data_IF_837794422597
#
_entry.id   IF_837794422597
#
_cell.length_a   1.000
_cell.length_b   1.000
_cell.length_c   1.000
_cell.angle_alpha   90.00
_cell.angle_beta   90.00
_cell.angle_gamma   90.00
#
_symmetry.space_group_name_H-M   'P 1'
#
loop_
_entity.id
_entity.type
_entity.pdbx_description
1 polymer ?
#
# COMPACT_ATOMS: atom_id res chain seq x y z
N UNK A 1 -7.16 12.76 -33.80
CA UNK A 1 -6.72 10.97 -33.67
C UNK A 1 -8.61 9.92 -33.63
N UNK A 2 -8.40 9.20 -35.18
CA UNK A 2 -10.02 8.44 -34.95
C UNK A 2 -9.93 7.43 -33.83
N UNK A 3 -10.97 6.89 -33.87
CA UNK A 3 -10.97 5.81 -32.35
C UNK A 3 -10.52 4.60 -32.88
N UNK A 4 -10.63 3.95 -34.55
CA UNK A 4 -9.95 2.87 -34.69
C UNK A 4 -8.35 3.10 -34.81
N UNK A 5 -7.83 4.16 -35.16
CA UNK A 5 -6.52 4.43 -35.08
C UNK A 5 -5.61 4.27 -33.48
N UNK A 6 -6.95 5.08 -32.17
CA UNK A 6 -6.38 4.59 -31.08
C UNK A 6 -7.02 3.23 -30.30
N UNK A 7 -6.92 2.80 -31.21
CA UNK A 7 -7.66 0.70 -30.64
C UNK A 7 -6.21 0.27 -30.86
N UNK A 8 -6.55 0.34 -32.43
CA UNK A 8 -4.60 0.26 -32.74
C UNK A 8 -3.55 -0.18 -32.26
N UNK A 9 -2.82 1.33 -31.67
CA UNK A 9 -2.06 1.65 -31.20
C UNK A 9 -2.06 1.13 -29.89
N UNK A 10 -3.47 1.08 -29.41
CA UNK A 10 -3.63 0.21 -27.82
C UNK A 10 -3.20 -1.20 -28.03
N UNK A 11 -3.40 -1.40 -28.62
CA UNK A 11 -3.79 -3.24 -29.52
C UNK A 11 -1.94 -3.40 -29.37
N UNK A 12 -1.01 -2.61 -30.36
CA UNK A 12 -0.11 -2.86 -30.01
C UNK A 12 0.99 -2.45 -29.43
N UNK A 13 0.69 -1.16 -28.41
CA UNK A 13 1.45 -0.72 -27.43
C UNK A 13 1.81 -1.66 -26.56
N UNK A 14 3.43 -1.20 -26.26
CA UNK A 14 4.26 -2.65 -25.25
C UNK A 14 5.16 -2.09 -24.89
N UNK A 15 5.81 -2.35 -23.26
CA UNK A 15 6.90 -1.35 -23.27
C UNK A 15 7.82 -2.26 -22.70
N UNK A 16 7.75 -3.66 -23.13
CA UNK A 16 8.63 -4.84 -22.97
C UNK A 16 8.88 -5.48 -24.06
N UNK A 17 10.00 -5.87 -24.49
CA UNK A 17 9.97 -6.76 -25.83
C UNK A 17 9.48 -8.54 -25.32
N UNK A 18 8.36 -8.88 -25.72
CA UNK A 18 7.71 -10.24 -25.17
C UNK A 18 8.72 -11.44 -25.29
N UNK A 19 10.08 -11.28 -26.17
CA UNK A 19 11.48 -12.47 -25.97
C UNK A 19 12.37 -11.81 -25.02
N UNK A 20 12.22 -11.45 -24.13
CA UNK A 20 13.07 -11.45 -23.08
C UNK A 20 11.95 -11.81 -21.73
N UNK A 21 10.90 -12.37 -21.88
CA UNK A 21 9.63 -13.13 -20.80
C UNK A 21 10.46 -14.35 -20.58
N UNK A 22 10.55 -14.25 -19.08
CA UNK A 22 11.02 -15.62 -18.65
C UNK A 22 10.31 -16.46 -18.67
N UNK A 23 10.78 -17.95 -19.16
CA UNK A 23 10.05 -19.39 -18.85
C UNK A 23 8.95 -19.67 -18.02
N UNK A 24 7.61 -20.03 -18.59
CA UNK A 24 6.67 -20.26 -17.47
C UNK A 24 6.86 -20.97 -16.40
N UNK A 25 8.16 -21.91 -16.18
CA UNK A 25 8.67 -22.24 -15.03
C UNK A 25 9.14 -22.09 -14.32
N UNK A 26 9.84 -20.59 -14.54
CA UNK A 26 10.66 -19.27 -13.71
C UNK A 26 9.61 -19.11 -12.95
N UNK A 27 10.27 -18.41 -11.75
CA UNK A 27 9.74 -17.32 -10.83
C UNK A 27 9.05 -16.55 -11.30
N UNK A 28 8.39 -16.45 -12.73
CA UNK A 28 8.37 -15.56 -13.42
C UNK A 28 7.53 -13.91 -12.31
N UNK A 29 8.12 -13.08 -12.90
CA UNK A 29 7.52 -11.71 -12.03
C UNK A 29 6.66 -11.20 -12.61
N UNK A 30 5.10 -11.28 -11.98
CA UNK A 30 3.73 -11.26 -12.33
C UNK A 30 3.77 -9.77 -13.12
N UNK A 31 4.15 -8.33 -12.75
CA UNK A 31 4.70 -7.64 -13.38
C UNK A 31 5.42 -6.99 -14.40
N UNK A 32 5.85 -7.99 -14.74
CA UNK A 32 7.15 -8.18 -15.85
C UNK A 32 7.02 -6.85 -17.16
N UNK A 33 5.51 -7.13 -17.25
CA UNK A 33 5.38 -6.45 -18.82
C UNK A 33 4.88 -4.79 -18.52
N UNK A 34 4.83 -4.62 -17.31
CA UNK A 34 4.44 -3.37 -17.00
C UNK A 34 5.50 -2.61 -15.47
N UNK A 35 6.69 -3.21 -15.45
CA UNK A 35 7.59 -3.02 -14.56
C UNK A 35 8.45 -1.76 -14.85
N UNK A 36 8.94 -1.75 -16.44
CA UNK A 36 9.71 -0.10 -16.41
C UNK A 36 8.45 0.84 -16.04
N UNK A 37 7.46 0.62 -16.56
CA UNK A 37 6.62 1.98 -16.51
C UNK A 37 6.27 2.16 -15.18
N UNK A 38 6.14 1.15 -14.17
CA UNK A 38 5.91 1.20 -12.64
C UNK A 38 6.94 1.92 -12.06
N UNK A 39 8.39 1.29 -12.39
CA UNK A 39 9.53 1.82 -11.78
C UNK A 39 9.81 3.32 -12.32
N UNK A 40 9.55 3.46 -13.82
CA UNK A 40 9.38 5.20 -14.09
C UNK A 40 8.57 6.03 -13.39
N UNK A 41 7.76 5.77 -12.89
CA UNK A 41 6.79 6.49 -12.33
C UNK A 41 6.96 6.46 -10.48
N UNK A 42 7.13 5.71 -9.79
CA UNK A 42 7.99 5.48 -8.83
C UNK A 42 9.24 6.07 -8.07
N UNK A 43 9.87 6.48 -9.75
CA UNK A 43 11.37 7.19 -9.69
C UNK A 43 10.77 8.19 -9.59
N UNK A 44 10.51 8.91 -10.54
CA UNK A 44 9.56 10.08 -10.75
C UNK A 44 8.74 10.55 -9.61
N UNK A 45 7.77 10.04 -8.72
CA UNK A 45 7.29 10.19 -7.83
C UNK A 45 8.32 10.88 -6.71
N UNK A 46 8.95 9.62 -6.17
CA UNK A 46 10.52 9.78 -5.28
C UNK A 46 11.30 11.32 -5.07
N UNK A 47 11.01 11.74 -6.75
CA UNK A 47 11.99 12.98 -6.73
C UNK A 47 10.90 14.36 -6.15
N UNK A 48 9.63 14.18 -5.38
CA UNK A 48 8.56 15.23 -4.71
C UNK A 48 8.97 15.11 -3.20
N UNK A 49 9.27 16.21 -2.81
CA UNK A 49 9.68 16.50 -1.63
C UNK A 49 8.39 16.06 -0.70
N UNK A 50 8.69 15.15 0.14
CA UNK A 50 8.12 14.30 1.16
C UNK A 50 6.93 15.63 2.38
N UNK A 51 6.07 15.34 2.59
CA UNK A 51 5.17 16.63 3.39
C UNK A 51 5.67 15.97 4.35
N UNK A 52 5.50 16.74 5.96
CA UNK A 52 5.51 16.04 7.04
C UNK A 52 4.11 15.12 7.36
N UNK A 53 3.11 15.25 7.16
CA UNK A 53 2.22 14.50 7.06
C UNK A 53 1.63 13.41 6.47
N UNK A 54 1.79 12.10 6.01
CA UNK A 54 1.68 11.19 5.38
C UNK A 54 0.87 10.13 5.75
N UNK A 55 0.09 9.62 5.03
CA UNK A 55 -1.36 8.34 4.80
C UNK A 55 -0.69 7.23 4.31
N UNK A 56 -1.06 6.25 5.02
CA UNK A 56 -1.08 4.72 3.66
C UNK A 56 -1.83 3.83 4.21
N UNK A 57 -2.65 3.54 2.86
CA UNK A 57 -3.83 3.04 2.29
C UNK A 57 -3.77 2.13 1.67
N UNK A 58 -4.87 1.19 1.28
CA UNK A 58 -4.79 0.70 -0.07
C UNK A 58 -5.74 1.12 -1.11
N UNK A 59 -5.40 1.03 -2.40
CA UNK A 59 -6.33 1.49 -3.61
C UNK A 59 -6.81 0.19 -4.36
N UNK A 60 -7.80 -0.09 -4.97
CA UNK A 60 -8.41 -0.87 -5.90
C UNK A 60 -8.71 -0.21 -7.16
N UNK A 61 -7.46 -0.59 -8.24
CA UNK A 61 -7.53 0.26 -9.71
C UNK A 61 -8.50 -1.35 -10.25
N UNK A 62 -9.48 -0.82 -10.46
CA UNK A 62 -10.58 -1.55 -11.16
C UNK A 62 -9.89 -2.40 -12.25
N UNK A 63 -10.73 -3.76 -12.50
CA UNK A 63 -10.42 -4.24 -13.23
C UNK A 63 -11.24 -5.64 -13.67
N UNK A 64 -11.42 -5.61 -15.18
CA UNK A 64 -13.04 -6.63 -15.36
C UNK A 64 -12.20 -7.66 -15.94
N UNK A 65 -11.28 -7.60 -16.85
CA UNK A 65 -10.94 -8.96 -17.23
C UNK A 65 -10.47 -10.19 -16.22
N UNK A 66 -9.94 -11.15 -16.86
CA UNK A 66 -9.27 -11.96 -16.07
C UNK A 66 -7.57 -12.02 -15.86
N UNK A 67 -7.19 -12.00 -14.78
CA UNK A 67 -5.76 -11.85 -13.84
C UNK A 67 -5.50 -12.81 -12.85
N UNK A 68 -4.85 -13.24 -12.63
CA UNK A 68 -4.12 -14.35 -11.33
C UNK A 68 -3.87 -12.97 -10.06
N UNK A 69 -3.24 -11.74 -10.56
CA UNK A 69 -3.26 -10.50 -9.51
C UNK A 69 -4.57 -9.98 -9.37
N UNK A 70 -5.83 -10.49 -9.93
CA UNK A 70 -7.07 -9.68 -9.44
C UNK A 70 -7.49 -10.10 -8.01
N UNK A 71 -7.72 -9.52 -6.99
CA UNK A 71 -8.27 -9.71 -6.04
C UNK A 71 -9.72 -8.84 -5.41
N UNK A 72 -10.48 -9.28 -4.50
CA UNK A 72 -11.20 -9.22 -4.52
C UNK A 72 -11.63 -8.10 -3.20
N UNK A 73 -12.00 -7.39 -2.74
CA UNK A 73 -12.00 -6.34 -1.32
C UNK A 73 -13.47 -5.44 -1.40
N UNK A 74 -13.64 -7.24 -0.45
CA UNK A 74 -15.31 -5.99 0.46
C UNK A 74 -15.37 -4.68 0.91
N UNK A 75 -16.27 -4.15 0.70
CA UNK A 75 -16.82 -2.57 0.93
C UNK A 75 -15.83 -1.80 0.23
N UNK A 76 -15.35 -1.81 -0.71
CA UNK A 76 -14.84 -0.50 -1.70
C UNK A 76 -15.71 -0.38 -2.64
N UNK A 77 -15.88 0.80 -3.32
CA UNK A 77 -16.65 0.76 -4.48
C UNK A 77 -16.56 0.22 -5.54
N UNK A 78 -15.13 0.22 -5.78
CA UNK A 78 -15.05 -1.68 -6.89
C UNK A 78 -14.43 -2.52 -6.09
N UNK A 79 -14.98 -3.45 -6.02
CA UNK A 79 -14.92 -4.60 -5.25
C UNK A 79 -13.65 -5.54 -5.85
N UNK A 80 -13.57 -5.35 -7.48
CA UNK A 80 -12.60 -6.23 -8.20
C UNK A 80 -11.74 -5.11 -8.47
N UNK A 81 -10.62 -6.21 -8.71
CA UNK A 81 -9.48 -5.11 -9.09
C UNK A 81 -8.19 -5.48 -8.67
N UNK A 82 -6.84 -4.39 -9.17
CA UNK A 82 -5.34 -5.16 -9.04
C UNK A 82 -5.46 -3.75 -7.85
N UNK A 83 -5.08 -4.82 -6.49
CA UNK A 83 -4.34 -3.96 -5.00
C UNK A 83 -3.78 -3.30 -4.92
N UNK A 84 -3.30 -2.14 -5.01
CA UNK A 84 -1.86 -1.23 -4.59
C UNK A 84 -2.34 -0.77 -3.21
N UNK A 85 -1.12 -0.39 -2.88
CA UNK A 85 -1.00 0.47 -1.22
C UNK A 85 -0.15 1.42 -1.50
N UNK A 86 -0.78 2.97 -1.10
CA UNK A 86 0.25 3.92 -1.69
C UNK A 86 0.46 4.58 -0.14
N UNK A 87 1.18 5.48 -0.73
CA UNK A 87 1.71 6.52 0.47
C UNK A 87 1.37 8.22 -0.01
N UNK A 88 0.69 8.76 0.42
CA UNK A 88 0.28 10.04 0.19
C UNK A 88 0.36 11.06 1.32
N UNK A 89 0.87 12.02 1.22
CA UNK A 89 0.93 13.55 1.77
C UNK A 89 -0.89 14.00 1.60
N UNK A 90 -0.53 14.64 2.97
CA UNK A 90 -1.65 15.33 3.36
C UNK A 90 -2.33 16.45 1.99
N UNK A 91 -1.95 17.02 0.84
CA UNK A 91 -2.14 17.61 -0.13
C UNK A 91 -3.26 16.75 -1.36
N UNK A 92 -3.03 15.33 -0.80
CA UNK A 92 -3.21 13.90 -1.47
C UNK A 92 -1.96 13.71 -2.79
N UNK A 93 -1.23 14.08 -2.58
CA UNK A 93 -0.02 14.12 -3.79
C UNK A 93 0.29 12.42 -3.12
N UNK A 94 0.58 11.81 -3.93
CA UNK A 94 1.21 10.28 -4.04
C UNK A 94 2.62 10.47 -3.79
N UNK A 95 3.17 9.95 -2.99
CA UNK A 95 4.77 9.60 -2.86
C UNK A 95 5.08 8.42 -3.39
N UNK A 96 4.55 7.71 -3.12
CA UNK A 96 5.38 5.72 -3.13
C UNK A 96 4.01 5.10 -3.50
N UNK A 97 4.29 4.09 -4.22
CA UNK A 97 3.38 2.92 -3.92
C UNK A 97 3.66 1.42 -4.41
N UNK A 98 2.90 0.61 -3.89
CA UNK A 98 2.99 -0.91 -4.36
C UNK A 98 2.17 -1.63 -4.36
N UNK A 99 2.32 -2.58 -6.07
CA UNK A 99 1.53 -3.12 -6.45
C UNK A 99 1.29 -4.85 -6.11
N UNK A 100 0.03 -4.98 -5.15
CA UNK A 100 -0.39 -6.30 -4.41
C UNK A 100 0.41 -7.26 -5.59
N UNK A 101 1.27 -8.16 -5.36
CA UNK A 101 1.48 -9.57 -6.31
C UNK A 101 1.27 -10.82 -5.22
N UNK A 102 1.44 -10.94 -4.14
CA UNK A 102 0.88 -12.00 -3.09
C UNK A 102 2.01 -11.90 -1.87
N UNK A 103 2.49 -12.85 -1.30
CA UNK A 103 3.34 -12.88 -0.21
C UNK A 103 4.81 -12.19 -0.64
N UNK A 104 5.28 -11.97 -2.08
CA UNK A 104 6.31 -11.46 -2.33
C UNK A 104 5.99 -9.85 -2.85
N UNK A 105 5.53 -8.99 -2.03
CA UNK A 105 4.87 -7.81 -2.36
C UNK A 105 5.93 -7.04 -2.12
N UNK A 106 6.39 -7.53 -0.79
CA UNK A 106 7.51 -6.53 -0.20
C UNK A 106 8.72 -7.27 0.84
N UNK A 107 9.47 -7.18 0.94
CA UNK A 107 10.94 -8.42 1.64
C UNK A 107 10.29 -8.06 2.77
N UNK A 108 10.58 -9.71 3.17
CA UNK A 108 10.27 -9.80 5.19
C UNK A 108 10.93 -9.72 6.03
N UNK A 109 10.63 -8.13 6.88
CA UNK A 109 10.71 -7.86 7.98
C UNK A 109 10.60 -8.22 9.34
N UNK A 110 9.73 -8.89 9.14
CA UNK A 110 9.20 -9.83 10.60
C UNK A 110 7.75 -9.21 10.84
N UNK A 111 7.18 -7.96 10.61
CA UNK A 111 6.27 -7.34 10.92
C UNK A 111 4.79 -8.31 10.10
N UNK A 112 5.23 -8.92 9.63
CA UNK A 112 3.79 -9.53 8.84
C UNK A 112 3.60 -8.40 7.31
N UNK A 113 3.24 -9.17 6.26
CA UNK A 113 3.05 -8.01 5.14
C UNK A 113 2.35 -6.86 5.35
N UNK A 114 1.47 -6.16 6.05
CA UNK A 114 1.07 -5.26 5.88
C UNK A 114 2.05 -4.23 6.96
N UNK A 115 2.72 -4.59 7.79
CA UNK A 115 3.71 -3.99 8.21
C UNK A 115 4.79 -3.45 7.87
N UNK A 116 5.61 -5.31 6.81
CA UNK A 116 6.65 -4.96 5.72
C UNK A 116 6.00 -3.61 4.95
N UNK A 117 4.79 -3.73 4.27
CA UNK A 117 4.87 -2.92 3.56
C UNK A 117 4.60 -0.98 4.10
N UNK A 118 4.10 -0.71 5.14
CA UNK A 118 4.38 0.55 5.73
C UNK A 118 5.82 0.87 5.78
N UNK A 119 6.59 0.06 6.24
CA UNK A 119 8.36 0.12 6.19
C UNK A 119 8.47 0.39 4.71
N UNK A 120 8.20 -0.45 3.76
CA UNK A 120 8.61 0.00 2.49
C UNK A 120 8.63 0.75 2.20
N UNK A 121 7.31 1.26 2.15
CA UNK A 121 6.37 2.77 1.80
C UNK A 121 6.96 4.03 2.18
N UNK A 122 7.55 3.45 3.63
CA UNK A 122 8.26 4.81 4.10
C UNK A 122 9.72 5.04 3.73
N UNK A 123 10.60 4.32 3.82
CA UNK A 123 11.75 3.42 3.54
C UNK A 123 12.72 4.93 2.98
N UNK A 124 11.58 5.94 1.85
CA UNK A 124 11.94 7.12 1.19
C UNK A 124 12.50 8.31 2.53
N UNK A 125 11.28 8.02 3.43
CA UNK A 125 11.50 9.42 4.43
C UNK A 125 12.44 9.32 4.69
N UNK A 126 13.01 11.18 5.05
CA UNK A 126 14.22 10.85 6.07
C UNK A 126 14.05 10.80 7.53
N UNK A 127 15.19 10.30 8.00
CA UNK A 127 15.22 9.67 9.57
C UNK A 127 15.34 10.74 10.33
N UNK A 128 15.00 10.89 11.68
CA UNK A 128 14.55 11.87 12.79
C UNK A 128 14.42 13.22 12.49
N UNK A 129 13.47 13.15 11.12
CA UNK A 129 12.51 14.56 10.87
C UNK A 129 11.21 14.94 11.12
N UNK A 130 10.99 13.88 11.94
CA UNK A 130 9.76 13.49 12.85
C UNK A 130 8.49 13.92 11.73
N UNK A 131 8.43 13.39 10.91
CA UNK A 131 7.42 12.73 9.85
C UNK A 131 6.07 12.15 10.27
N UNK A 132 4.55 12.41 10.20
CA UNK A 132 3.76 11.49 10.97
C UNK A 132 3.17 10.42 9.84
N UNK A 133 3.52 9.74 10.37
CA UNK A 133 2.77 8.31 8.98
C UNK A 133 1.27 8.04 9.97
N UNK A 134 0.19 8.23 9.22
CA UNK A 134 -1.50 7.67 9.57
C UNK A 134 -1.46 6.32 8.65
N UNK A 135 -2.44 5.56 9.46
CA UNK A 135 -2.62 4.37 8.86
C UNK A 135 -3.87 3.65 9.43
N UNK A 136 -4.34 2.90 8.66
CA UNK A 136 -5.94 2.01 9.30
C UNK A 136 -5.45 0.84 10.54
N UNK A 137 -6.71 0.50 10.76
CA UNK A 137 -7.01 -0.98 11.40
C UNK A 137 -5.96 -2.49 10.44
N UNK A 138 -5.84 -2.18 9.33
CA UNK A 138 -5.29 -2.90 8.28
C UNK A 138 -3.79 -3.29 8.39
N UNK A 139 -2.88 -2.33 8.57
CA UNK A 139 -1.72 -1.67 8.48
C UNK A 139 -0.80 -2.10 10.42
N UNK A 140 -1.76 -1.12 11.48
CA UNK A 140 -1.26 -0.98 12.44
C UNK A 140 -1.22 -2.18 13.50
N UNK A 141 -0.03 -2.22 13.86
CA UNK A 141 0.48 -3.00 14.95
C UNK A 141 1.44 -2.29 16.28
N UNK A 142 1.59 -2.78 16.88
CA UNK A 142 2.59 -2.27 18.14
C UNK A 142 4.30 -1.97 17.58
N UNK A 143 4.24 -3.88 17.05
CA UNK A 143 5.86 -3.66 16.60
C UNK A 143 5.81 -3.07 15.41
N UNK A 144 4.73 -2.51 14.33
CA UNK A 144 5.20 -1.28 13.61
C UNK A 144 5.41 -0.02 14.04
N UNK A 145 4.91 0.20 15.04
CA UNK A 145 5.13 1.89 15.48
C UNK A 145 5.81 2.05 16.49
N UNK A 146 6.38 0.95 16.93
CA UNK A 146 7.87 0.91 17.56
C UNK A 146 9.27 0.78 16.59
N UNK A 147 8.96 0.06 15.63
CA UNK A 147 10.30 0.56 14.84
C UNK A 147 9.97 1.67 13.85
N UNK A 148 9.22 2.22 13.29
CA UNK A 148 8.92 3.93 12.67
C UNK A 148 9.24 4.77 13.95
N UNK A 149 9.27 4.68 15.11
CA UNK A 149 9.78 5.46 16.33
C UNK A 149 11.21 5.24 16.42
N UNK A 150 11.45 3.90 16.21
CA UNK A 150 13.26 4.29 16.20
C UNK A 150 13.75 4.83 14.58
N UNK A 151 13.21 5.02 13.76
CA UNK A 151 13.65 5.89 13.03
C UNK A 151 13.48 7.16 12.81
N UNK A 152 12.40 7.63 13.91
CA UNK A 152 12.67 9.01 14.10
C UNK A 152 11.04 9.44 13.76
N UNK A 153 10.37 8.47 13.18
CA UNK A 153 9.09 8.76 12.50
C UNK A 153 7.79 8.44 13.39
N UNK A 154 6.92 9.53 13.43
CA UNK A 154 5.55 9.02 14.40
C UNK A 154 5.07 8.91 13.69
N UNK A 155 3.87 7.46 14.07
CA UNK A 155 2.98 6.76 14.04
C UNK A 155 2.02 7.43 14.87
N UNK A 156 0.44 7.46 14.00
CA UNK A 156 -1.15 7.44 14.28
C UNK A 156 -1.50 6.15 13.74
N UNK A 157 -2.72 5.97 13.97
CA UNK A 157 -3.35 4.47 13.47
C UNK A 157 -4.93 4.27 14.10
N UNK A 158 -5.49 3.64 13.92
CA UNK A 158 -6.02 2.89 14.66
C UNK A 158 -5.84 1.28 14.57
N UNK A 159 -6.19 0.65 16.01
CA UNK A 159 -5.42 -0.73 15.92
C UNK A 159 -6.54 -1.15 16.47
N UNK A 160 -6.67 -2.89 16.09
CA UNK A 160 -7.54 -4.04 16.35
C UNK A 160 -7.29 -4.26 17.75
N UNK A 161 -8.18 -4.82 18.77
CA UNK A 161 -7.89 -5.45 20.00
C UNK A 161 -7.04 -6.68 19.70
N UNK A 162 -7.22 -7.39 19.14
CA UNK A 162 -6.40 -8.98 19.05
C UNK A 162 -4.87 -8.40 18.58
N UNK A 163 -4.18 -6.83 17.94
CA UNK A 163 -3.21 -6.52 18.02
C UNK A 163 -2.43 -5.70 18.85
N UNK A 164 -3.24 -5.37 20.47
CA UNK A 164 -2.86 -4.85 21.04
C UNK A 164 -1.81 -5.05 22.75
N UNK A 165 -1.17 -6.55 22.09
CA UNK A 165 -0.69 -7.00 22.90
C UNK A 165 -1.41 -7.66 24.46
N UNK A 166 -2.74 -7.47 24.46
CA UNK A 166 -3.16 -7.42 26.27
C UNK A 166 -3.50 -6.53 26.55
N UNK A 167 -3.35 -5.28 26.16
CA UNK A 167 -3.35 -4.19 26.56
C UNK A 167 -4.85 -3.92 27.77
N UNK A 168 -4.97 -3.52 29.11
CA UNK A 168 -6.02 -3.45 29.43
C UNK A 168 -7.33 -2.12 29.41
N UNK A 169 -7.55 -1.95 28.46
CA UNK A 169 -8.72 -1.30 27.72
C UNK A 169 -9.89 -1.88 28.16
N UNK A 170 -10.82 -0.96 28.61
CA UNK A 170 -12.15 -1.35 28.16
C UNK A 170 -12.91 -1.91 26.80
N UNK A 171 -13.53 -2.55 27.33
CA UNK A 171 -14.05 -3.61 25.52
C UNK A 171 -15.10 -2.44 25.66
N UNK A 172 -15.64 -2.12 24.14
CA UNK A 172 -16.45 -1.37 23.56
C UNK A 172 -18.20 -1.63 23.68
N UNK A 173 -18.61 -2.94 24.74
CA UNK A 173 -19.31 -2.71 24.91
C UNK A 173 -19.61 -2.18 26.52
N UNK A 174 -18.18 -2.12 27.45
CA UNK A 174 -18.36 -1.34 29.05
C UNK A 174 -18.36 0.23 28.40
N UNK A 175 -17.93 0.73 27.49
CA UNK A 175 -17.86 1.94 26.89
C UNK A 175 -19.14 2.18 26.41
N UNK A 176 -19.79 1.64 25.78
CA UNK A 176 -21.07 1.81 25.51
C UNK A 176 -22.12 2.01 26.59
N UNK A 177 -21.95 0.61 27.48
CA UNK A 177 -23.08 1.18 29.01
C UNK A 177 -22.98 2.31 29.85
N UNK A 178 -21.21 3.35 29.77
CA UNK A 178 -20.99 4.60 30.10
C UNK A 178 -21.66 5.55 29.24
N UNK A 179 -22.22 5.55 28.09
CA UNK A 179 -22.49 6.79 27.45
C UNK A 179 -22.38 7.41 26.32
N UNK A 180 -22.24 8.08 25.57
CA UNK A 180 -21.62 8.66 24.44
C UNK A 180 -20.63 9.75 24.72
N UNK A 181 -19.40 9.35 23.86
CA UNK A 181 -17.79 10.15 24.34
C UNK A 181 -17.46 9.55 25.80
N UNK A 182 -17.50 8.50 25.89
CA UNK A 182 -16.58 7.47 26.73
C UNK A 182 -15.47 7.12 26.36
N UNK A 183 -14.13 7.58 26.64
CA UNK A 183 -13.21 6.86 26.42
C UNK A 183 -12.47 6.33 27.54
N UNK A 184 -11.45 5.46 27.00
CA UNK A 184 -10.31 4.92 28.28
C UNK A 184 -9.10 5.47 28.65
#
# INVERSE_FOLDING_TARGET
MSRTRFFQLLRYFHVVNNQDLPDANSNREKLFKICPVLSALQSSLKTLPPEEYQAVDEQIIPFKGRSSLKQYVRNKPHNWGYKSFMRAGASGTMHDFQIYVGKNTCSDRGLGLSGDIVLALTETLPEKQHFKVFADSLFSSIPLAIALKERGIEFCGTIRIDRMGKCPLKTEVELRKTGCGSCD
#
